data_IF_319587976529
#
_entry.id   IF_319587976529
#
_cell.length_a   1.000
_cell.length_b   1.000
_cell.length_c   1.000
_cell.angle_alpha   90.00
_cell.angle_beta   90.00
_cell.angle_gamma   90.00
#
_symmetry.space_group_name_H-M   'P 1'
#
loop_
_entity.id
_entity.type
_entity.pdbx_description
1 polymer ?
#
# COMPACT_ATOMS: atom_id res chain seq x y z
N UNK A 1 -2.59 -18.85 -39.17
CA UNK A 1 -2.98 -18.13 -38.53
C UNK A 1 -3.50 -17.57 -36.69
N UNK A 2 -2.51 -17.13 -36.08
CA UNK A 2 -3.13 -16.95 -34.93
C UNK A 2 -3.82 -16.14 -34.42
N UNK A 3 -5.08 -16.84 -33.48
CA UNK A 3 -6.44 -15.98 -33.40
C UNK A 3 -5.96 -14.64 -32.85
N UNK A 4 -6.56 -13.66 -33.03
CA UNK A 4 -6.71 -11.80 -32.65
C UNK A 4 -7.16 -11.82 -31.50
N UNK A 5 -7.35 -11.09 -30.88
CA UNK A 5 -7.95 -11.10 -29.39
C UNK A 5 -7.78 -9.69 -28.78
N UNK A 6 -8.87 -8.23 -29.24
CA UNK A 6 -8.41 -7.09 -29.26
C UNK A 6 -9.33 -6.59 -27.87
N UNK A 7 -8.62 -6.31 -26.94
CA UNK A 7 -9.59 -5.65 -25.34
C UNK A 7 -9.64 -3.95 -26.64
N UNK A 8 -10.69 -3.88 -26.26
CA UNK A 8 -11.52 -2.37 -26.73
C UNK A 8 -11.80 -1.57 -25.41
N UNK A 9 -12.15 -2.16 -24.33
CA UNK A 9 -12.55 -0.93 -23.22
C UNK A 9 -12.30 -2.55 -21.75
N UNK A 10 -12.34 -1.84 -20.54
CA UNK A 10 -12.15 -2.56 -19.57
C UNK A 10 -12.63 -1.67 -18.75
N UNK A 11 -14.29 -2.70 -18.00
CA UNK A 11 -15.02 -2.03 -16.57
C UNK A 11 -14.60 -3.20 -15.60
N UNK A 12 -14.40 -2.23 -14.83
CA UNK A 12 -14.14 -2.66 -13.00
C UNK A 12 -15.74 -2.61 -12.60
N UNK A 13 -16.07 -4.39 -12.32
CA UNK A 13 -17.20 -4.65 -12.42
C UNK A 13 -17.65 -5.12 -10.69
N UNK A 14 -16.48 -5.21 -9.96
CA UNK A 14 -16.74 -5.44 -8.51
C UNK A 14 -15.28 -5.45 -8.01
N UNK A 15 -15.20 -4.76 -6.81
CA UNK A 15 -14.16 -4.70 -6.00
C UNK A 15 -13.91 -5.92 -4.65
N UNK A 16 -13.45 -6.69 -4.18
CA UNK A 16 -13.40 -7.98 -3.48
C UNK A 16 -12.26 -7.86 -2.89
N UNK A 17 -12.19 -6.57 -1.74
CA UNK A 17 -11.30 -6.58 -0.64
C UNK A 17 -10.61 -7.41 -0.07
N UNK A 18 -11.42 -8.87 0.34
CA UNK A 18 -11.07 -10.06 1.31
C UNK A 18 -9.97 -10.58 0.36
N UNK A 19 -10.34 -10.50 -1.00
CA UNK A 19 -9.51 -11.50 -1.40
C UNK A 19 -8.17 -10.33 -2.09
N UNK A 20 -7.84 -9.43 -2.05
CA UNK A 20 -7.19 -8.28 -2.60
C UNK A 20 -7.36 -7.98 -3.85
N UNK A 21 -8.36 -8.11 -4.61
CA UNK A 21 -8.74 -8.11 -5.71
C UNK A 21 -9.84 -7.49 -6.64
N UNK A 22 -9.53 -6.87 -7.55
CA UNK A 22 -11.27 -6.66 -8.54
C UNK A 22 -11.15 -7.41 -9.43
N UNK A 23 -12.59 -7.69 -9.68
CA UNK A 23 -13.15 -8.25 -11.28
C UNK A 23 -13.39 -7.35 -11.85
N UNK A 24 -12.35 -7.22 -13.11
CA UNK A 24 -12.56 -6.58 -14.19
C UNK A 24 -13.35 -7.12 -15.63
N UNK A 25 -13.81 -6.64 -16.42
CA UNK A 25 -14.86 -6.93 -17.39
C UNK A 25 -14.14 -6.25 -18.50
N UNK A 26 -12.76 -7.37 -19.36
CA UNK A 26 -12.42 -7.46 -20.71
C UNK A 26 -13.45 -7.25 -21.78
N UNK A 27 -14.01 -6.07 -22.27
CA UNK A 27 -14.43 -6.06 -23.73
C UNK A 27 -14.30 -6.67 -24.95
N UNK A 28 -13.85 -7.42 -25.19
CA UNK A 28 -12.73 -8.03 -26.30
C UNK A 28 -13.56 -8.36 -27.76
N UNK A 29 -13.31 -8.02 -28.92
CA UNK A 29 -13.03 -8.41 -30.08
C UNK A 29 -12.61 -9.42 -30.55
N UNK A 30 -12.97 -10.59 -30.77
CA UNK A 30 -12.39 -11.64 -31.31
C UNK A 30 -12.56 -12.12 -33.06
N UNK A 31 -11.36 -12.54 -33.39
CA UNK A 31 -11.57 -12.42 -35.16
C UNK A 31 -10.59 -14.13 -34.91
N UNK A 32 -11.74 -14.63 -35.53
CA UNK A 32 -11.63 -16.02 -35.71
C UNK A 32 -10.58 -16.80 -37.17
N UNK A 33 -10.52 -17.60 -37.47
CA UNK A 33 -9.42 -17.78 -38.42
C UNK A 33 -10.35 -17.92 -40.05
N UNK A 34 -12.01 -17.90 -39.85
CA UNK A 34 -12.62 -17.34 -40.87
C UNK A 34 -12.86 -16.11 -41.46
N UNK A 35 -12.36 -15.22 -40.55
CA UNK A 35 -12.27 -14.33 -40.57
C UNK A 35 -13.63 -13.54 -39.69
N UNK A 36 -14.68 -14.32 -39.14
CA UNK A 36 -15.09 -13.86 -38.09
C UNK A 36 -14.97 -13.02 -37.52
N UNK A 37 -15.84 -11.82 -37.05
CA UNK A 37 -15.35 -10.96 -35.45
C UNK A 37 -16.35 -11.70 -35.02
N UNK A 38 -16.35 -11.37 -33.36
CA UNK A 38 -17.58 -11.95 -32.40
C UNK A 38 -16.53 -10.82 -31.04
N UNK A 39 -17.94 -10.79 -30.71
CA UNK A 39 -17.34 -9.78 -29.55
C UNK A 39 -17.56 -11.11 -28.16
N UNK A 40 -16.51 -10.79 -27.08
CA UNK A 40 -16.96 -11.88 -25.52
C UNK A 40 -16.43 -10.28 -24.75
N UNK A 41 -17.42 -10.91 -23.41
CA UNK A 41 -17.15 -9.91 -22.42
C UNK A 41 -16.21 -10.74 -21.26
N UNK A 42 -14.67 -10.76 -20.95
CA UNK A 42 -14.23 -11.45 -20.44
C UNK A 42 -13.71 -11.43 -18.86
N UNK A 43 -14.35 -12.21 -17.94
CA UNK A 43 -14.25 -11.50 -16.62
C UNK A 43 -12.95 -12.10 -16.35
N UNK A 44 -12.44 -11.23 -15.72
CA UNK A 44 -10.76 -11.51 -15.00
C UNK A 44 -10.94 -10.99 -13.67
N UNK A 45 -10.14 -11.89 -12.51
CA UNK A 45 -9.80 -11.30 -11.12
C UNK A 45 -8.31 -10.94 -11.51
N UNK A 46 -8.11 -9.60 -11.14
CA UNK A 46 -6.79 -9.03 -10.74
C UNK A 46 -6.18 -8.96 -9.55
N UNK A 47 -5.54 -9.46 -8.97
CA UNK A 47 -4.83 -9.12 -7.57
C UNK A 47 -4.27 -8.10 -7.55
N UNK A 48 -4.18 -7.58 -6.21
CA UNK A 48 -3.67 -6.40 -5.97
C UNK A 48 -2.33 -5.97 -6.26
N UNK A 49 -1.12 -6.46 -6.45
CA UNK A 49 0.29 -6.52 -6.87
C UNK A 49 -0.18 -6.70 -8.36
N UNK A 50 -1.11 -7.37 -9.22
CA UNK A 50 -0.83 -7.22 -10.86
C UNK A 50 -1.60 -5.87 -10.99
N UNK A 51 -2.08 -5.05 -10.60
CA UNK A 51 -2.42 -4.04 -10.53
C UNK A 51 -1.41 -2.84 -10.15
N UNK A 52 -0.69 -3.18 -9.15
CA UNK A 52 0.18 -2.06 -8.74
C UNK A 52 1.41 -2.14 -10.06
N UNK A 53 1.57 -3.77 -11.04
CA UNK A 53 2.93 -3.97 -11.56
C UNK A 53 2.16 -3.28 -13.08
N UNK A 54 0.80 -3.24 -13.39
CA UNK A 54 0.19 -2.65 -14.38
C UNK A 54 0.01 -1.30 -14.26
N UNK A 55 0.04 -0.83 -13.17
CA UNK A 55 0.15 0.71 -13.06
C UNK A 55 1.71 1.06 -13.05
N UNK A 56 2.35 0.84 -12.57
CA UNK A 56 4.19 1.46 -12.63
C UNK A 56 4.51 1.07 -14.39
N UNK A 57 3.97 -0.16 -15.13
CA UNK A 57 4.50 0.01 -16.84
C UNK A 57 3.29 0.75 -17.78
N UNK A 58 2.02 1.18 -17.39
CA UNK A 58 1.22 1.38 -18.03
C UNK A 58 1.51 3.40 -18.67
N UNK A 59 1.93 3.96 -17.69
CA UNK A 59 2.06 5.40 -18.15
C UNK A 59 3.32 5.32 -19.70
N UNK A 60 4.26 4.36 -19.33
CA UNK A 60 5.86 4.43 -20.16
C UNK A 60 4.74 3.51 -21.51
N UNK A 61 4.10 2.10 -21.43
CA UNK A 61 3.50 1.98 -22.78
C UNK A 61 2.38 2.86 -23.38
N UNK A 62 1.56 3.69 -22.42
CA UNK A 62 1.02 4.69 -23.05
C UNK A 62 1.54 6.28 -24.01
N UNK A 63 2.91 6.17 -23.65
CA UNK A 63 3.66 7.01 -23.87
C UNK A 63 4.34 6.65 -25.21
N UNK A 64 4.60 5.56 -25.44
CA UNK A 64 5.61 4.56 -26.61
C UNK A 64 4.62 4.67 -27.30
N UNK A 65 2.79 4.29 -27.17
CA UNK A 65 2.01 4.14 -28.16
C UNK A 65 1.71 5.28 -28.94
N UNK A 66 1.63 6.64 -27.83
CA UNK A 66 1.68 7.65 -28.70
C UNK A 66 2.93 8.20 -29.69
N UNK A 67 4.32 7.61 -29.09
CA UNK A 67 5.16 8.41 -30.16
C UNK A 67 5.00 7.42 -31.32
N UNK A 68 4.56 5.98 -31.25
CA UNK A 68 4.00 5.88 -32.38
C UNK A 68 3.08 5.67 -33.58
N UNK A 69 2.61 6.95 -33.04
CA UNK A 69 0.83 7.18 -33.62
C UNK A 69 0.02 6.85 -32.94
N UNK A 70 -0.18 5.73 -32.06
CA UNK A 70 -1.38 5.45 -31.62
C UNK A 70 -2.57 6.43 -31.33
N UNK A 71 -2.20 7.25 -30.79
CA UNK A 71 -3.36 8.34 -30.99
C UNK A 71 -4.44 8.92 -31.81
N UNK A 72 -3.60 8.69 -32.68
CA UNK A 72 -4.74 8.78 -34.29
C UNK A 72 -5.92 7.99 -34.55
N UNK A 73 -5.38 6.46 -34.05
CA UNK A 73 -6.20 5.36 -34.31
C UNK A 73 -8.04 5.56 -33.02
N UNK A 74 -8.17 6.18 -32.12
CA UNK A 74 -8.81 5.74 -30.86
C UNK A 74 -9.81 7.54 -30.76
N UNK A 75 -9.68 8.32 -31.26
CA UNK A 75 -10.30 9.46 -31.28
C UNK A 75 -12.14 9.53 -30.72
N UNK A 76 -12.83 8.62 -31.44
CA UNK A 76 -13.85 8.32 -31.31
C UNK A 76 -14.29 8.00 -30.48
N UNK A 77 -13.44 6.16 -29.29
CA UNK A 77 -14.20 5.63 -28.55
C UNK A 77 -13.55 6.45 -26.90
N UNK A 78 -12.71 7.39 -26.96
CA UNK A 78 -12.09 7.77 -25.41
C UNK A 78 -13.45 8.43 -25.15
N UNK A 79 -13.93 9.00 -26.21
CA UNK A 79 -14.82 10.50 -25.83
C UNK A 79 -16.25 9.51 -25.08
N UNK A 80 -16.79 8.37 -25.81
CA UNK A 80 -17.83 7.93 -24.99
C UNK A 80 -17.53 7.11 -24.18
N UNK A 81 -16.01 6.79 -23.73
CA UNK A 81 -15.51 6.06 -22.65
C UNK A 81 -15.29 6.70 -21.20
N UNK A 82 -15.03 7.92 -21.28
CA UNK A 82 -15.24 9.54 -20.72
C UNK A 82 -16.60 9.58 -20.06
N UNK A 83 -17.56 9.68 -21.01
CA UNK A 83 -18.77 9.75 -20.41
C UNK A 83 -19.08 8.97 -19.49
N UNK A 84 -18.61 7.45 -19.50
CA UNK A 84 -19.42 6.70 -18.65
C UNK A 84 -18.61 6.86 -16.94
N UNK A 85 -17.25 7.25 -17.26
CA UNK A 85 -16.61 6.66 -15.88
C UNK A 85 -17.22 8.21 -15.19
N UNK A 86 -17.93 9.31 -15.11
CA UNK A 86 -18.52 10.12 -14.61
C UNK A 86 -19.17 9.62 -13.28
N UNK A 87 -19.56 8.62 -13.39
CA UNK A 87 -20.77 7.74 -12.50
C UNK A 87 -19.94 7.56 -11.33
N UNK A 88 -19.11 7.38 -11.13
CA UNK A 88 -18.35 7.02 -10.03
C UNK A 88 -18.10 8.09 -8.58
N UNK A 89 -19.21 8.95 -8.35
CA UNK A 89 -19.11 9.94 -7.13
C UNK A 89 -19.28 8.74 -6.06
N UNK A 90 -18.68 8.35 -5.15
CA UNK A 90 -18.98 8.13 -3.75
C UNK A 90 -19.59 8.98 -2.96
N UNK A 91 -20.88 9.10 -2.84
CA UNK A 91 -21.56 9.73 -1.85
C UNK A 91 -20.89 9.65 -0.33
N UNK A 92 -20.17 10.61 -0.04
CA UNK A 92 -20.21 10.46 1.51
C UNK A 92 -20.86 11.86 1.80
N UNK A 93 -22.14 11.14 2.98
CA UNK A 93 -22.66 12.16 3.51
C UNK A 93 -22.28 11.17 5.52
N UNK A 94 -21.51 11.98 5.93
CA UNK A 94 -20.98 12.35 7.09
C UNK A 94 -22.68 13.02 8.19
N UNK A 95 -23.18 11.60 8.32
CA UNK A 95 -23.85 11.98 10.06
C UNK A 95 -23.72 12.61 11.03
N UNK A 96 -23.43 14.02 11.65
CA UNK A 96 -22.81 14.94 12.54
C UNK A 96 -22.98 14.31 13.69
N UNK A 97 -23.98 13.51 14.16
CA UNK A 97 -24.56 13.17 15.37
C UNK A 97 -23.92 12.24 16.31
N UNK A 98 -23.10 11.87 16.88
CA UNK A 98 -23.08 10.53 17.84
C UNK A 98 -21.70 10.61 18.89
N UNK A 99 -21.82 11.65 19.64
CA UNK A 99 -21.38 11.58 21.18
C UNK A 99 -19.75 11.75 21.14
N UNK A 100 -19.60 12.00 22.47
CA UNK A 100 -18.36 12.52 23.02
C UNK A 100 -16.52 11.92 23.16
N UNK A 101 -15.94 12.08 21.99
CA UNK A 101 -14.72 11.19 22.12
C UNK A 101 -14.02 10.88 23.35
N UNK A 102 -14.25 11.26 24.55
CA UNK A 102 -13.55 11.65 25.45
C UNK A 102 -13.40 10.26 26.68
N UNK A 103 -14.78 9.77 26.28
CA UNK A 103 -14.34 8.01 27.22
C UNK A 103 -13.92 6.95 26.71
N UNK A 104 -13.07 7.08 25.26
CA UNK A 104 -12.79 5.82 25.01
C UNK A 104 -11.29 5.41 24.90
N UNK A 105 -10.99 6.61 25.50
CA UNK A 105 -9.11 6.49 25.74
C UNK A 105 -8.80 5.42 26.83
N UNK A 106 -9.62 4.80 27.75
CA UNK A 106 -9.22 4.27 29.29
C UNK A 106 -9.65 2.85 29.16
N UNK A 107 -9.98 2.46 27.91
CA UNK A 107 -10.45 0.93 27.98
C UNK A 107 -11.55 0.53 27.67
N UNK A 108 -12.13 1.76 26.78
CA UNK A 108 -13.06 1.53 25.54
C UNK A 108 -12.89 0.88 24.79
N UNK A 109 -14.10 -0.23 24.41
CA UNK A 109 -14.12 -0.76 22.82
C UNK A 109 -13.83 0.52 21.93
N UNK A 110 -12.70 0.46 20.76
CA UNK A 110 -12.39 0.90 19.93
C UNK A 110 -13.96 0.67 18.92
N UNK A 111 -14.33 1.93 18.06
CA UNK A 111 -15.21 2.20 16.71
C UNK A 111 -14.95 0.87 15.96
N UNK A 112 -16.40 0.13 15.54
CA UNK A 112 -16.84 -1.31 15.88
C UNK A 112 -16.02 -1.59 14.59
N UNK A 113 -15.60 -0.48 13.34
CA UNK A 113 -15.07 -0.79 12.33
C UNK A 113 -13.19 -1.04 12.10
N UNK A 114 -12.99 -0.38 13.69
CA UNK A 114 -11.55 -1.01 13.61
C UNK A 114 -11.15 -1.71 14.65
N UNK A 115 -12.38 -2.36 15.12
CA UNK A 115 -11.78 -2.98 16.57
C UNK A 115 -11.21 -4.02 16.20
N UNK A 116 -10.16 -4.73 17.05
CA UNK A 116 -8.91 -5.80 16.23
C UNK A 116 -7.80 -5.21 15.52
N UNK A 117 -7.54 -4.11 15.40
CA UNK A 117 -6.54 -3.43 14.16
C UNK A 117 -5.50 -3.39 14.99
N UNK A 118 -3.83 -4.01 14.76
CA UNK A 118 -3.03 -3.65 14.90
C UNK A 118 -3.41 -2.16 15.20
N UNK A 119 -1.79 -1.83 16.17
CA UNK A 119 -1.55 -0.13 15.88
C UNK A 119 -0.29 -0.40 15.80
N UNK A 120 0.45 0.79 14.95
CA UNK A 120 1.77 0.78 14.87
C UNK A 120 2.39 1.88 16.26
N UNK A 121 3.10 1.90 16.74
CA UNK A 121 3.23 2.71 17.87
C UNK A 121 4.42 3.65 17.69
N UNK A 122 5.75 2.87 16.44
CA UNK A 122 6.94 3.76 15.95
C UNK A 122 7.61 2.85 14.90
N UNK A 123 8.52 3.29 14.06
CA UNK A 123 9.00 2.89 12.69
C UNK A 123 10.57 3.09 13.22
N UNK A 124 11.15 2.20 13.11
CA UNK A 124 12.94 2.10 13.18
C UNK A 124 13.83 1.52 12.06
N UNK A 125 14.49 2.52 11.76
CA UNK A 125 15.50 2.02 10.85
C UNK A 125 17.10 1.44 11.10
N UNK A 126 17.32 0.04 10.78
CA UNK A 126 18.71 -0.57 11.43
C UNK A 126 19.84 -0.30 9.97
N UNK A 127 20.31 -1.54 10.02
CA UNK A 127 21.37 -2.00 8.82
C UNK A 127 20.59 -1.86 7.07
N UNK A 128 21.51 -1.26 6.73
CA UNK A 128 21.27 -1.34 5.44
C UNK A 128 21.66 -2.21 4.26
N UNK A 129 21.30 -3.29 3.78
CA UNK A 129 21.83 -4.23 2.62
C UNK A 129 21.72 -3.60 1.18
N UNK A 130 23.38 -3.25 1.06
CA UNK A 130 23.44 -2.64 -0.48
C UNK A 130 23.00 -3.88 -1.28
N UNK A 131 23.61 -5.01 -1.14
CA UNK A 131 23.28 -5.99 -2.23
C UNK A 131 22.13 -6.60 -2.54
N UNK A 132 20.70 -6.08 -1.89
CA UNK A 132 19.48 -6.14 -2.01
C UNK A 132 18.71 -4.74 -2.24
N UNK A 133 19.42 -3.49 -1.48
CA UNK A 133 18.77 -2.42 -1.98
C UNK A 133 18.09 -2.17 -1.18
N UNK A 134 18.30 -2.77 0.04
CA UNK A 134 17.36 -2.82 1.36
C UNK A 134 17.50 -1.95 2.46
N UNK A 135 16.57 -2.09 3.52
CA UNK A 135 17.24 -1.40 4.85
C UNK A 135 16.52 -2.37 5.87
N UNK A 136 16.55 -2.60 6.90
CA UNK A 136 16.12 -3.21 8.02
C UNK A 136 14.99 -2.29 8.36
N UNK A 137 13.79 -2.63 8.62
CA UNK A 137 12.60 -1.75 9.46
C UNK A 137 11.83 -2.57 10.32
N UNK A 138 12.27 -2.33 11.84
CA UNK A 138 11.74 -2.31 12.70
C UNK A 138 9.70 -1.84 13.12
N UNK A 139 8.67 -2.38 12.99
CA UNK A 139 7.82 -2.22 13.61
C UNK A 139 7.13 -1.46 15.04
N UNK A 140 7.53 -0.97 16.13
CA UNK A 140 6.90 -1.22 17.56
C UNK A 140 5.17 -1.47 17.09
N UNK A 141 4.48 -2.26 17.89
CA UNK A 141 3.23 -2.56 17.64
C UNK A 141 2.62 -2.54 18.49
N UNK A 142 1.32 -2.58 18.62
CA UNK A 142 0.26 -3.01 19.74
C UNK A 142 -0.95 -3.59 19.27
N UNK A 143 -0.49 -4.98 19.58
CA UNK A 143 -1.46 -5.96 18.66
C UNK A 143 -2.69 -5.89 20.09
N UNK A 144 -4.42 -5.92 19.84
CA UNK A 144 -5.32 -6.58 20.09
C UNK A 144 -5.58 -7.94 20.02
N UNK A 145 -5.44 -8.50 21.18
CA UNK A 145 -5.47 -10.29 21.53
C UNK A 145 -7.00 -11.08 21.45
N UNK A 146 -7.35 -11.61 21.04
CA UNK A 146 -8.81 -12.43 20.84
C UNK A 146 -9.40 -11.99 22.65
N UNK A 147 -8.54 -12.04 23.71
CA UNK A 147 -9.04 -11.96 24.68
C UNK A 147 -9.41 -10.59 25.21
N UNK A 148 -9.52 -9.34 24.50
CA UNK A 148 -9.24 -8.48 24.42
C UNK A 148 -8.06 -7.37 25.48
N UNK A 149 -6.73 -8.87 25.66
CA UNK A 149 -5.94 -7.99 26.03
C UNK A 149 -4.95 -7.06 25.16
N UNK A 150 -4.15 -6.39 25.36
CA UNK A 150 -3.58 -5.30 24.91
C UNK A 150 -1.94 -5.49 25.29
N UNK A 151 -1.12 -6.51 23.85
CA UNK A 151 -0.15 -6.93 24.29
C UNK A 151 0.81 -5.62 22.95
N UNK A 152 2.24 -5.06 23.72
CA UNK A 152 3.05 -4.71 22.97
C UNK A 152 4.27 -5.15 22.45
N UNK A 153 4.86 -5.40 21.30
CA UNK A 153 5.58 -5.82 21.05
C UNK A 153 6.45 -5.24 19.35
N UNK A 154 7.61 -5.74 19.09
CA UNK A 154 8.28 -5.23 17.97
C UNK A 154 8.33 -6.24 16.96
N UNK A 155 7.53 -6.03 15.65
CA UNK A 155 8.31 -6.65 14.13
C UNK A 155 9.10 -6.37 14.05
N UNK A 156 10.12 -7.09 14.17
CA UNK A 156 11.68 -6.59 13.62
C UNK A 156 11.87 -7.29 12.14
N UNK A 157 12.65 -6.89 11.41
CA UNK A 157 13.67 -7.78 10.46
C UNK A 157 13.12 -7.46 9.18
N UNK A 158 12.14 -6.83 8.88
CA UNK A 158 11.30 -6.70 7.92
C UNK A 158 12.57 -5.53 6.33
N UNK A 159 13.07 -6.08 5.51
CA UNK A 159 13.68 -5.68 4.12
C UNK A 159 13.05 -4.75 3.36
N UNK A 160 12.79 -3.61 3.46
CA UNK A 160 11.83 -2.51 2.58
C UNK A 160 12.93 -1.90 2.05
N UNK A 161 12.46 -2.32 0.46
CA UNK A 161 13.65 -1.97 -0.61
C UNK A 161 13.69 -0.48 -0.84
N UNK A 162 14.67 0.64 -1.44
CA UNK A 162 14.51 1.96 -1.85
C UNK A 162 12.99 2.28 -2.30
N UNK A 163 13.01 1.48 -3.31
CA UNK A 163 11.85 2.55 -3.93
C UNK A 163 10.85 2.16 -3.10
N UNK A 164 10.30 1.22 -2.12
CA UNK A 164 8.98 1.31 -1.31
C UNK A 164 9.26 2.84 -0.79
N UNK A 165 9.93 2.74 -0.16
CA UNK A 165 10.71 4.03 1.13
C UNK A 165 11.07 5.50 -0.08
N UNK A 166 10.82 5.14 -1.65
CA UNK A 166 10.85 6.59 -2.51
C UNK A 166 9.27 6.77 -2.56
N UNK A 167 8.48 5.70 -2.68
CA UNK A 167 7.18 6.31 -3.00
C UNK A 167 6.60 6.42 -1.52
N UNK A 168 6.71 6.36 -0.34
CA UNK A 168 6.40 6.63 0.97
C UNK A 168 6.57 8.24 1.26
N UNK A 169 7.65 8.42 0.66
CA UNK A 169 8.73 10.12 0.54
C UNK A 169 7.52 10.49 -0.24
N UNK A 170 7.12 10.32 -1.35
CA UNK A 170 6.29 11.35 -2.19
C UNK A 170 4.73 11.08 -1.83
N UNK A 171 4.21 10.35 -1.08
CA UNK A 171 2.98 9.86 -0.56
C UNK A 171 2.59 10.38 0.28
N UNK A 172 3.16 9.82 1.66
CA UNK A 172 3.36 10.35 3.03
C UNK A 172 2.60 11.76 3.21
N UNK A 173 3.48 13.20 2.69
CA UNK A 173 3.40 14.23 3.16
C UNK A 173 1.92 14.61 2.50
N UNK A 174 1.50 14.17 1.60
CA UNK A 174 -0.20 14.51 1.32
C UNK A 174 -0.91 14.03 2.20
N UNK A 175 -0.62 12.65 2.85
CA UNK A 175 -2.01 12.36 3.73
C UNK A 175 -1.51 12.77 4.73
N UNK A 176 -0.20 13.44 5.76
CA UNK A 176 -0.14 14.37 6.56
C UNK A 176 -0.50 15.41 6.67
N UNK A 177 -0.70 16.50 5.38
CA UNK A 177 -1.04 17.73 4.94
C UNK A 177 -2.78 17.43 5.18
N UNK A 178 -3.12 16.05 4.58
CA UNK A 178 -5.07 16.20 4.58
C UNK A 178 -5.23 15.59 6.45
N UNK A 179 -4.72 14.89 6.92
CA UNK A 179 -5.06 14.75 8.30
C UNK A 179 -4.61 16.50 8.92
N UNK A 180 -4.07 17.03 8.93
CA UNK A 180 -3.72 18.45 9.39
C UNK A 180 -5.05 19.36 9.25
N UNK A 181 -5.85 19.43 8.04
CA UNK A 181 -6.35 20.00 7.27
C UNK A 181 -7.85 19.54 8.11
N UNK A 182 -8.07 18.40 8.25
CA UNK A 182 -8.64 17.76 8.97
C UNK A 182 -9.21 17.92 10.13
N UNK A 183 -8.08 18.46 11.13
CA UNK A 183 -7.92 18.41 12.74
C UNK A 183 -7.36 17.34 13.59
N UNK A 184 -7.01 16.47 12.99
CA UNK A 184 -6.70 15.14 13.15
C UNK A 184 -4.94 15.03 13.73
N UNK A 185 -4.43 16.14 13.41
CA UNK A 185 -3.07 16.17 14.07
C UNK A 185 -2.94 16.02 15.46
N UNK A 186 -4.38 15.82 16.15
CA UNK A 186 -4.04 15.86 17.76
C UNK A 186 -3.94 14.00 18.32
N UNK A 187 -3.11 13.95 19.74
CA UNK A 187 -3.16 12.74 19.84
C UNK A 187 -4.33 12.15 20.45
N UNK A 188 -4.94 11.33 19.87
CA UNK A 188 -5.98 10.78 19.84
C UNK A 188 -5.56 9.49 20.87
N UNK A 189 -4.83 8.48 20.11
CA UNK A 189 -5.02 7.36 20.98
C UNK A 189 -3.76 7.13 21.50
N UNK A 190 -3.60 5.84 22.88
CA UNK A 190 -2.69 6.21 24.05
C UNK A 190 -1.04 6.03 23.03
N UNK A 191 -0.45 6.77 23.67
CA UNK A 191 1.45 6.72 23.12
C UNK A 191 1.57 5.31 23.92
N UNK A 192 3.08 4.74 23.33
CA UNK A 192 3.36 3.58 23.82
C UNK A 192 3.44 3.13 25.32
N UNK A 193 3.41 2.40 26.00
CA UNK A 193 3.36 1.46 27.37
C UNK A 193 5.09 1.81 27.68
N UNK A 194 5.98 1.00 26.95
CA UNK A 194 7.64 1.12 26.75
C UNK A 194 7.78 2.54 25.80
N UNK A 195 9.57 2.14 26.05
CA UNK A 195 10.07 2.60 25.40
C UNK A 195 9.87 2.46 24.13
N UNK A 196 9.69 3.51 22.92
CA UNK A 196 9.95 3.55 21.37
C UNK A 196 11.46 3.81 21.05
N UNK A 197 11.63 2.62 20.26
CA UNK A 197 13.04 3.03 19.77
C UNK A 197 13.12 4.62 18.55
N UNK A 198 14.61 4.94 18.60
CA UNK A 198 14.97 5.60 17.98
C UNK A 198 14.64 5.44 16.36
N UNK A 199 14.45 6.14 15.38
CA UNK A 199 14.13 5.65 14.41
C UNK A 199 15.49 5.12 13.56
N UNK A 200 16.43 5.58 14.15
CA UNK A 200 18.07 5.05 14.03
C UNK A 200 18.38 3.71 14.49
N UNK A 201 17.11 3.40 15.31
CA UNK A 201 18.09 2.27 16.49
C UNK A 201 17.51 0.79 15.94
N UNK A 202 17.18 0.82 14.69
CA UNK A 202 16.68 -0.69 14.42
C UNK A 202 17.55 -1.39 14.32
N UNK A 203 17.34 -2.77 14.10
CA UNK A 203 17.80 -4.31 13.87
C UNK A 203 18.94 -4.28 12.74
N UNK A 204 19.81 -5.16 12.81
CA UNK A 204 21.16 -5.65 12.14
C UNK A 204 20.82 -7.12 11.66
N UNK A 205 21.08 -7.13 10.38
CA UNK A 205 21.02 -8.49 10.23
C UNK A 205 21.74 -9.85 11.26
N UNK A 206 22.76 -9.79 11.87
CA UNK A 206 22.99 -10.36 12.65
C UNK A 206 22.37 -10.69 13.76
N UNK A 207 21.91 -9.98 13.93
CA UNK A 207 21.12 -9.61 15.39
C UNK A 207 19.72 -10.07 15.63
N UNK A 208 19.09 -10.51 14.04
CA UNK A 208 17.44 -10.98 14.00
C UNK A 208 17.29 -12.57 14.40
N UNK A 209 16.53 -12.53 15.33
CA UNK A 209 16.32 -14.26 15.81
C UNK A 209 15.31 -14.88 14.62
N UNK A 210 15.17 -14.47 13.50
CA UNK A 210 14.51 -15.28 12.37
C UNK A 210 15.53 -14.78 10.84
N UNK A 211 15.59 -15.41 10.20
CA UNK A 211 15.15 -14.55 8.87
C UNK A 211 14.60 -13.74 8.65
N UNK A 212 15.15 -12.70 7.68
CA UNK A 212 14.35 -11.36 7.46
C UNK A 212 13.09 -11.25 6.80
N UNK A 213 12.06 -10.65 6.82
CA UNK A 213 10.97 -10.84 6.14
C UNK A 213 11.90 -9.51 4.73
N UNK A 214 10.33 -9.81 3.33
CA UNK A 214 10.66 -8.91 2.63
C UNK A 214 9.35 -7.94 2.43
N UNK A 215 9.81 -6.47 3.14
CA UNK A 215 7.93 -5.80 2.75
C UNK A 215 8.12 -5.25 1.11
N UNK A 216 6.78 -6.08 0.39
CA UNK A 216 6.56 -5.08 -1.19
C UNK A 216 6.05 -4.36 -1.22
N UNK A 217 4.83 -3.96 -0.08
CA UNK A 217 3.70 -2.86 -0.42
C UNK A 217 3.78 -1.98 1.24
N UNK A 218 3.27 -1.13 1.06
CA UNK A 218 3.37 0.12 1.79
C UNK A 218 2.18 1.18 1.57
N UNK A 219 0.93 0.93 1.93
CA UNK A 219 -0.29 2.00 1.37
C UNK A 219 -1.30 1.94 2.33
N UNK A 220 -1.43 3.47 2.00
CA UNK A 220 -2.98 4.43 2.88
C UNK A 220 -4.70 3.59 2.33
N UNK A 221 -4.68 2.98 3.10
CA UNK A 221 -6.24 2.91 2.86
C UNK A 221 -6.94 3.62 2.90
N UNK A 222 -7.34 4.07 4.73
CA UNK A 222 -8.03 5.68 4.41
C UNK A 222 -7.52 6.14 5.85
N UNK A 223 -8.44 7.20 6.23
CA UNK A 223 -8.22 7.93 7.03
C UNK A 223 -9.07 7.40 8.32
N UNK A 224 -8.79 7.13 9.38
CA UNK A 224 -9.66 7.03 10.49
C UNK A 224 -9.59 8.19 11.19
N UNK A 225 -10.66 8.89 10.81
CA UNK A 225 -11.17 9.73 11.49
C UNK A 225 -11.12 10.47 13.30
N UNK A 226 -12.05 9.07 13.73
CA UNK A 226 -12.38 9.21 14.95
C UNK A 226 -11.20 8.99 15.83
N UNK A 227 -9.99 8.45 15.19
CA UNK A 227 -9.14 8.02 16.28
C UNK A 227 -7.31 8.72 15.89
N UNK A 228 -8.02 9.87 14.76
CA UNK A 228 -6.84 10.68 14.47
C UNK A 228 -5.85 9.79 14.06
N UNK A 229 -5.58 8.66 13.12
CA UNK A 229 -4.82 7.88 12.64
C UNK A 229 -5.25 7.53 10.89
N UNK A 230 -3.97 6.91 10.10
CA UNK A 230 -4.05 6.46 9.32
C UNK A 230 -3.95 5.06 9.02
N UNK A 231 -5.24 4.25 8.26
CA UNK A 231 -5.00 3.09 8.13
C UNK A 231 -4.16 2.67 7.34
N UNK A 232 -3.18 1.83 7.77
CA UNK A 232 -1.89 1.49 6.66
C UNK A 232 -1.75 0.18 6.28
N UNK A 233 -1.98 -0.40 4.74
CA UNK A 233 -1.38 -1.62 4.41
C UNK A 233 -0.08 -1.93 4.89
N UNK A 234 0.38 -2.82 5.10
CA UNK A 234 1.52 -3.34 5.11
C UNK A 234 1.81 -4.90 4.68
N UNK A 235 2.32 -4.85 3.31
CA UNK A 235 2.52 -6.29 2.30
C UNK A 235 3.95 -7.04 3.02
N UNK A 236 4.27 -8.32 3.50
CA UNK A 236 5.38 -8.32 3.74
C UNK A 236 5.17 -9.96 3.28
N UNK A 237 6.54 -10.49 2.93
CA UNK A 237 6.83 -12.16 1.97
C UNK A 237 7.58 -12.67 3.05
N UNK A 238 8.10 -13.73 2.74
CA UNK A 238 9.27 -14.57 3.45
C UNK A 238 9.99 -14.91 2.59
N UNK A 239 11.19 -14.37 2.77
CA UNK A 239 12.41 -14.73 1.75
C UNK A 239 12.55 -16.09 1.99
N UNK A 240 12.52 -16.84 2.65
CA UNK A 240 12.72 -17.96 2.65
C UNK A 240 11.99 -18.94 0.99
N UNK A 241 12.61 -19.83 0.75
CA UNK A 241 11.94 -19.95 -0.49
C UNK A 241 10.99 -21.16 -0.26
N UNK A 242 11.43 -21.89 1.65
CA UNK A 242 10.50 -22.66 1.78
C UNK A 242 9.16 -22.56 2.28
N UNK A 243 8.90 -21.41 2.57
CA UNK A 243 7.97 -20.63 3.04
C UNK A 243 7.03 -20.22 2.02
N UNK A 244 6.11 -20.61 1.04
CA UNK A 244 5.32 -19.57 0.54
C UNK A 244 4.17 -19.06 1.08
N UNK A 245 3.93 -17.98 1.63
CA UNK A 245 2.95 -17.03 1.84
C UNK A 245 3.45 -15.07 1.97
N UNK A 246 2.66 -14.33 1.58
CA UNK A 246 2.19 -13.45 1.36
C UNK A 246 1.71 -12.97 2.67
N UNK A 247 1.86 -12.35 3.26
CA UNK A 247 0.64 -11.80 4.22
C UNK A 247 0.56 -10.43 4.09
N UNK A 248 -0.54 -9.91 4.15
CA UNK A 248 -0.89 -8.40 4.11
C UNK A 248 -1.63 -8.44 5.46
N UNK A 249 -1.58 -7.24 6.00
CA UNK A 249 -2.21 -6.72 7.47
C UNK A 249 -2.42 -5.18 7.63
N UNK A 250 -3.75 -4.75 7.83
CA UNK A 250 -3.94 -3.20 8.07
C UNK A 250 -3.91 -2.75 9.84
N UNK A 251 -2.42 -1.65 9.72
CA UNK A 251 -2.45 -0.81 10.98
C UNK A 251 -3.09 0.40 10.73
N UNK A 252 -3.23 0.68 12.48
CA UNK A 252 -3.54 1.93 12.78
C UNK A 252 -2.31 2.63 13.09
N UNK A 253 -2.09 3.72 12.17
CA UNK A 253 -0.40 4.84 12.11
C UNK A 253 -1.40 6.05 12.73
N UNK A 254 -1.13 5.98 13.81
CA UNK A 254 -2.04 7.57 14.64
C UNK A 254 -0.59 8.68 13.95
N UNK A 255 -1.37 9.73 13.81
CA UNK A 255 -0.77 11.11 13.27
C UNK A 255 0.54 11.53 13.43
N UNK A 256 0.97 11.44 14.62
CA UNK A 256 2.24 11.74 15.52
C UNK A 256 3.50 10.34 15.17
N UNK A 257 2.98 9.27 14.94
CA UNK A 257 4.18 8.36 14.06
C UNK A 257 4.18 8.17 12.62
N UNK A 258 3.27 8.97 12.02
CA UNK A 258 3.16 9.33 10.49
C UNK A 258 4.26 10.59 10.15
N UNK A 259 4.23 11.28 11.05
CA UNK A 259 4.89 12.63 11.13
C UNK A 259 6.50 12.32 11.77
N UNK A 260 6.96 11.49 12.73
CA UNK A 260 8.36 10.58 12.66
C UNK A 260 8.79 10.10 11.59
N UNK A 261 7.71 9.14 11.01
CA UNK A 261 8.02 8.14 9.71
C UNK A 261 8.54 9.48 8.59
N UNK A 262 7.71 10.17 8.40
CA UNK A 262 7.69 11.28 7.55
C UNK A 262 9.42 11.85 7.79
N UNK A 263 9.46 12.47 8.75
CA UNK A 263 10.98 13.19 9.18
C UNK A 263 12.24 11.76 8.82
N UNK A 264 12.02 10.78 9.00
CA UNK A 264 13.20 10.04 9.21
C UNK A 264 13.42 9.65 8.11
N UNK A 265 12.29 9.17 6.67
CA UNK A 265 12.50 8.64 5.48
C UNK A 265 13.67 9.43 4.66
N UNK A 266 13.77 10.77 4.60
CA UNK A 266 14.76 11.57 3.61
C UNK A 266 15.95 11.25 4.08
N UNK A 267 16.20 10.62 5.45
CA UNK A 267 17.46 10.51 6.65
C UNK A 267 18.33 9.14 6.37
N UNK A 268 16.93 8.27 6.27
CA UNK A 268 17.46 7.11 5.76
C UNK A 268 17.41 6.64 4.29
N UNK A 269 16.77 7.44 3.50
CA UNK A 269 17.25 7.12 1.93
C UNK A 269 18.44 8.01 1.51
N UNK A 270 19.35 8.98 2.15
CA UNK A 270 19.98 9.44 1.94
C UNK A 270 21.80 8.76 2.45
N UNK A 271 21.19 7.27 3.60
CA UNK A 271 21.90 6.81 4.33
C UNK A 271 22.14 5.37 3.34
N UNK A 272 21.29 4.91 2.72
CA UNK A 272 21.11 4.05 1.55
C UNK A 272 22.14 4.56 0.35
N UNK A 273 21.69 5.71 -0.39
CA UNK A 273 22.37 6.07 -0.91
C UNK A 273 23.92 5.88 -0.78
N UNK A 274 24.45 6.39 0.04
CA UNK A 274 25.72 6.15 0.56
C UNK A 274 26.44 5.17 0.53
N UNK A 275 25.51 3.86 1.07
CA UNK A 275 25.83 3.11 1.15
C UNK A 275 25.97 2.25 -0.78
N UNK A 276 25.12 3.23 -1.41
CA UNK A 276 24.94 2.54 -2.78
C UNK A 276 23.86 1.59 -2.95
N UNK A 277 22.85 1.13 -1.85
CA UNK A 277 21.66 0.86 -2.50
C UNK A 277 20.48 1.16 -2.62
N UNK A 278 20.58 2.38 -3.87
CA UNK A 278 20.01 2.97 -4.71
C UNK A 278 20.34 2.45 -6.22
N UNK A 279 20.75 1.45 -6.34
CA UNK A 279 20.87 0.99 -7.16
C UNK A 279 20.85 -0.33 -7.77
N UNK A 280 19.95 -0.68 -8.24
CA UNK A 280 19.57 -2.47 -8.77
C UNK A 280 21.11 -3.33 -8.89
N UNK A 281 21.62 -3.74 -7.61
CA UNK A 281 22.86 -4.89 -8.26
C UNK A 281 22.33 -5.55 -9.55
N UNK A 282 22.83 -5.99 -10.53
CA UNK A 282 22.87 -6.52 -11.40
C UNK A 282 23.61 -7.59 -11.20
N UNK A 283 23.60 -7.87 -10.50
CA UNK A 283 24.70 -9.73 -10.73
C UNK A 283 25.12 -9.99 -11.71
N UNK A 284 26.18 -9.96 -12.13
CA UNK A 284 26.93 -10.71 -13.09
C UNK A 284 27.26 -12.16 -12.49
N UNK A 285 25.87 -12.89 -13.65
CA UNK A 285 25.70 -14.50 -13.71
C UNK A 285 27.08 -15.17 -14.14
#
# INVERSE_FOLDING_TARGET
>A
MTKKIMCWHVDVDELVPEAGSARFVFKSRVQDKDGTVREEDVPIYLPFHVLESIQGVLPKVIQDLRAAGGDHVFKGALEEARARTERVEIITKLDPSSEDPRTLASGGAWPQAYAGMDEILGVSFGEVVPDTGCVLVDFRIRAVEGSGEIAEGSRKGILMAYSVLEDMVRGLPELRDMMIAQGLDKRLLVGAKGPVPAWNEGSHLRGLPHQPFLGSAFGVREIASELAAAVILLEISSIDPRQSGSSSADYLMPYHVLDELIEALPKVMRKMEQKGANRPQLRPH
#
